data_IF_343954539247
#
_entry.id   IF_343954539247
#
_cell.length_a   1.000
_cell.length_b   1.000
_cell.length_c   1.000
_cell.angle_alpha   90.00
_cell.angle_beta   90.00
_cell.angle_gamma   90.00
#
_symmetry.space_group_name_H-M   'P 1'
#
loop_
_entity.id
_entity.type
_entity.pdbx_description
1 polymer ?
#
# COMPACT_ATOMS: atom_id res chain seq x y z
N UNK A 1 27.25 -16.38 -4.38
CA UNK A 1 25.97 -15.00 -3.84
C UNK A 1 25.02 -15.20 -5.54
N UNK A 2 23.94 -14.98 -4.98
CA UNK A 2 22.48 -15.17 -5.83
C UNK A 2 23.05 -14.49 -7.12
N UNK A 3 22.71 -14.69 -8.05
CA UNK A 3 22.81 -14.18 -9.28
C UNK A 3 21.16 -13.34 -9.82
N UNK A 4 21.29 -12.04 -10.06
CA UNK A 4 19.78 -11.54 -10.22
C UNK A 4 19.65 -11.00 -11.69
N UNK A 5 19.19 -12.11 -12.62
CA UNK A 5 18.73 -12.27 -13.75
C UNK A 5 17.04 -12.15 -14.02
N UNK A 6 16.40 -11.31 -14.52
CA UNK A 6 14.76 -10.52 -14.37
C UNK A 6 14.78 -11.17 -15.61
N UNK A 7 15.52 -11.27 -16.98
CA UNK A 7 15.29 -12.03 -18.29
C UNK A 7 14.66 -13.75 -18.10
N UNK A 8 15.21 -14.61 -16.95
CA UNK A 8 14.55 -15.67 -16.84
C UNK A 8 13.14 -15.71 -16.61
N UNK A 9 12.81 -14.41 -15.77
CA UNK A 9 11.72 -14.33 -15.25
C UNK A 9 10.47 -14.39 -16.91
N UNK A 10 10.81 -13.86 -17.72
CA UNK A 10 10.64 -13.43 -18.93
C UNK A 10 9.87 -15.15 -19.80
N UNK A 11 10.51 -15.75 -18.91
CA UNK A 11 10.77 -17.21 -19.51
C UNK A 11 9.83 -17.96 -18.71
N UNK A 12 8.98 -17.88 -17.53
CA UNK A 12 8.31 -18.49 -16.81
C UNK A 12 6.71 -18.44 -17.15
N UNK A 13 6.50 -19.04 -16.77
CA UNK A 13 4.78 -19.68 -17.38
C UNK A 13 3.69 -19.26 -16.46
N UNK A 14 3.27 -17.58 -16.55
CA UNK A 14 2.19 -17.25 -16.03
C UNK A 14 1.04 -17.88 -16.36
N UNK A 15 -0.21 -17.93 -15.61
CA UNK A 15 -1.00 -18.70 -15.17
C UNK A 15 -2.15 -17.72 -15.65
N UNK A 16 -3.54 -18.15 -16.23
CA UNK A 16 -4.53 -17.32 -16.53
C UNK A 16 -5.09 -16.42 -15.63
N UNK A 17 -4.42 -16.54 -14.54
CA UNK A 17 -5.30 -15.84 -13.18
C UNK A 17 -4.25 -14.62 -13.13
N UNK A 18 -3.17 -14.79 -13.34
CA UNK A 18 -1.73 -13.41 -13.79
C UNK A 18 -2.66 -12.67 -14.83
N UNK A 19 -2.64 -13.70 -16.01
CA UNK A 19 -3.01 -12.32 -17.22
C UNK A 19 -4.50 -11.84 -16.98
N UNK A 20 -5.34 -12.62 -15.98
CA UNK A 20 -6.74 -11.66 -16.14
C UNK A 20 -6.30 -10.31 -14.86
N UNK A 21 -5.84 -10.72 -14.00
CA UNK A 21 -5.31 -9.65 -12.81
C UNK A 21 -4.83 -8.50 -13.64
N UNK A 22 -3.85 -8.63 -14.56
CA UNK A 22 -3.34 -7.53 -15.54
C UNK A 22 -4.03 -6.70 -16.46
N UNK A 23 -4.95 -7.77 -17.13
CA UNK A 23 -6.01 -6.82 -18.25
C UNK A 23 -7.03 -6.54 -17.50
N UNK A 24 -6.96 -6.98 -16.15
CA UNK A 24 -8.28 -6.07 -14.94
C UNK A 24 -7.97 -4.94 -14.79
N UNK A 25 -6.62 -5.14 -14.37
CA UNK A 25 -5.99 -3.56 -13.51
C UNK A 25 -6.08 -2.75 -15.22
N UNK A 26 -5.21 -3.03 -16.13
CA UNK A 26 -5.47 -2.43 -17.14
C UNK A 26 -6.35 -1.31 -17.44
N UNK A 27 -7.62 -2.19 -17.65
CA UNK A 27 -9.10 -1.36 -18.02
C UNK A 27 -9.32 -0.48 -16.94
N UNK A 28 -9.02 -0.69 -15.08
CA UNK A 28 -9.57 0.03 -14.43
C UNK A 28 -8.65 1.21 -14.62
N UNK A 29 -7.14 1.01 -14.78
CA UNK A 29 -6.65 2.05 -15.00
C UNK A 29 -6.71 3.32 -15.88
N UNK A 30 -7.61 2.93 -17.00
CA UNK A 30 -8.04 3.06 -18.34
C UNK A 30 -9.16 3.94 -17.57
N UNK A 31 -9.82 3.64 -17.09
CA UNK A 31 -11.41 4.52 -16.18
C UNK A 31 -10.95 5.65 -15.63
N UNK A 32 -9.61 5.27 -14.44
CA UNK A 32 -9.12 6.12 -13.31
C UNK A 32 -9.07 7.25 -14.06
N UNK A 33 -8.25 7.06 -15.31
CA UNK A 33 -7.54 8.45 -16.28
C UNK A 33 -8.84 9.45 -16.89
N UNK A 34 -9.78 9.10 -17.57
CA UNK A 34 -11.07 9.43 -17.35
C UNK A 34 -11.74 10.36 -16.06
N UNK A 35 -11.88 9.50 -14.98
CA UNK A 35 -12.41 10.39 -13.77
C UNK A 35 -11.23 11.81 -13.70
N UNK A 36 -10.26 11.28 -13.55
CA UNK A 36 -8.81 12.54 -13.29
C UNK A 36 -9.14 13.66 -14.31
N UNK A 37 -9.54 13.29 -15.08
CA UNK A 37 -9.42 14.74 -16.43
C UNK A 37 -11.17 15.25 -16.03
N UNK A 38 -12.10 14.49 -15.24
CA UNK A 38 -13.48 14.81 -15.30
C UNK A 38 -13.56 15.79 -13.74
N UNK A 39 -13.28 15.10 -12.63
CA UNK A 39 -13.22 15.42 -11.25
C UNK A 39 -12.23 16.11 -10.61
N UNK A 40 -11.49 17.23 -10.59
CA UNK A 40 -10.20 17.19 -10.27
C UNK A 40 -10.27 17.79 -8.83
N UNK A 41 -11.40 18.63 -7.96
CA UNK A 41 -11.50 18.96 -6.71
C UNK A 41 -11.88 17.43 -6.02
N UNK A 42 -12.58 16.52 -6.46
CA UNK A 42 -12.59 15.63 -5.86
C UNK A 42 -11.86 14.73 -5.42
N UNK A 43 -10.93 14.59 -6.22
CA UNK A 43 -9.59 13.89 -6.21
C UNK A 43 -8.23 13.92 -5.53
N UNK A 44 -8.74 15.71 -5.31
CA UNK A 44 -7.35 16.61 -4.24
C UNK A 44 -8.01 15.43 -2.99
N UNK A 45 -9.09 16.15 -2.39
CA UNK A 45 -9.91 15.28 -1.56
C UNK A 45 -9.17 13.73 -0.80
N UNK A 46 -9.33 12.87 -1.74
CA UNK A 46 -8.97 11.30 -1.81
C UNK A 46 -7.53 11.30 -1.99
N UNK A 47 -6.42 12.06 -2.47
CA UNK A 47 -5.38 11.98 -1.82
C UNK A 47 -5.22 12.65 -0.83
N UNK A 48 -5.41 13.80 -0.20
CA UNK A 48 -5.58 13.76 0.94
C UNK A 48 -5.64 12.50 2.38
N UNK A 49 -7.11 11.92 1.95
CA UNK A 49 -7.22 10.95 2.61
C UNK A 49 -6.55 9.81 2.58
N UNK A 50 -6.01 9.65 1.30
CA UNK A 50 -5.28 8.28 1.12
C UNK A 50 -3.64 8.18 1.68
N UNK A 51 -3.02 9.61 1.66
CA UNK A 51 -1.77 10.04 2.58
C UNK A 51 -1.74 9.70 3.74
N UNK A 52 -3.26 10.00 4.61
CA UNK A 52 -3.38 9.94 5.94
C UNK A 52 -3.22 8.35 5.94
N UNK A 53 -4.13 7.70 5.14
CA UNK A 53 -4.57 6.08 5.44
C UNK A 53 -2.90 5.34 5.16
N UNK A 54 -2.47 5.56 4.19
CA UNK A 54 -0.74 5.07 3.32
C UNK A 54 0.31 5.30 5.50
N UNK A 55 -0.08 6.16 5.45
CA UNK A 55 1.21 7.12 6.36
C UNK A 55 0.41 6.00 7.71
N UNK A 56 -0.48 5.83 8.30
CA UNK A 56 -1.13 5.21 9.36
C UNK A 56 -1.06 3.89 9.31
N UNK A 57 -1.46 3.12 8.20
CA UNK A 57 -1.47 1.82 8.16
C UNK A 57 0.08 1.25 7.95
N UNK A 58 0.97 1.80 6.96
CA UNK A 58 2.03 1.15 6.63
C UNK A 58 2.74 0.87 7.54
N UNK A 59 2.65 2.13 8.90
CA UNK A 59 3.59 2.26 10.33
C UNK A 59 3.01 0.94 11.48
N UNK A 60 1.40 0.72 11.14
CA UNK A 60 0.67 -0.05 11.62
C UNK A 60 0.90 -1.30 11.81
N UNK A 61 1.23 -1.60 10.23
CA UNK A 61 1.48 -2.87 9.90
C UNK A 61 3.40 -2.86 10.75
N UNK A 62 3.83 -2.21 10.76
CA UNK A 62 5.67 -2.50 12.15
C UNK A 62 5.61 -2.35 13.57
N UNK A 63 3.97 -1.88 13.85
CA UNK A 63 3.75 -1.67 15.51
C UNK A 63 3.92 -0.03 15.84
N UNK A 64 4.21 0.91 14.69
CA UNK A 64 4.05 1.87 15.32
C UNK A 64 2.88 2.87 15.15
N UNK A 65 2.07 3.54 16.30
CA UNK A 65 0.97 3.40 16.58
C UNK A 65 1.18 5.08 17.25
N UNK A 66 0.07 5.56 16.79
CA UNK A 66 -0.54 6.97 17.41
C UNK A 66 -1.74 7.42 17.36
N UNK A 67 -2.76 7.86 18.37
CA UNK A 67 -3.62 8.74 17.58
C UNK A 67 -4.51 9.30 16.33
N UNK A 68 -5.56 8.62 15.72
CA UNK A 68 -5.18 8.88 14.43
C UNK A 68 -6.13 10.29 14.82
N UNK A 69 -6.48 11.25 15.23
CA UNK A 69 -5.66 12.70 15.52
C UNK A 69 -4.51 13.08 15.47
N UNK A 70 -3.77 12.66 15.81
CA UNK A 70 -2.45 12.80 15.85
C UNK A 70 -1.72 12.13 14.36
N UNK A 71 -1.95 11.18 14.27
CA UNK A 71 -1.65 11.35 12.53
C UNK A 71 -2.48 12.26 11.36
N UNK A 72 -3.53 12.52 11.52
CA UNK A 72 -3.74 13.60 10.65
C UNK A 72 -3.43 15.30 10.70
N UNK A 73 -2.96 15.71 12.05
CA UNK A 73 -1.82 16.46 12.43
C UNK A 73 -0.43 16.44 11.85
N UNK A 74 -0.04 15.41 12.01
CA UNK A 74 1.43 14.90 11.68
C UNK A 74 1.23 14.77 9.76
N UNK A 75 0.33 14.50 9.44
CA UNK A 75 0.48 13.82 7.77
C UNK A 75 0.04 15.51 7.57
N UNK A 76 -0.52 16.38 7.52
CA UNK A 76 -1.02 17.60 7.40
C UNK A 76 0.32 18.83 7.81
N UNK A 77 0.96 18.41 8.25
CA UNK A 77 2.01 19.37 9.09
C UNK A 77 1.63 20.21 9.83
N UNK A 78 0.43 20.06 10.86
CA UNK A 78 0.13 20.87 11.86
C UNK A 78 0.79 20.67 12.77
N UNK A 79 1.20 19.97 12.97
CA UNK A 79 2.04 19.53 14.71
C UNK A 79 3.88 18.85 14.70
N UNK A 80 4.12 19.07 15.72
CA UNK A 80 5.57 18.11 15.23
C UNK A 80 5.60 16.77 16.23
N UNK A 81 6.90 15.83 15.96
CA UNK A 81 6.72 14.54 16.22
C UNK A 81 6.78 14.82 17.94
N UNK A 82 6.39 13.89 18.65
CA UNK A 82 6.25 14.42 20.26
C UNK A 82 7.67 12.84 20.93
N UNK A 83 7.05 11.50 19.74
CA UNK A 83 7.87 10.68 20.40
C UNK A 83 8.75 10.20 19.33
N UNK A 84 9.09 8.83 19.73
CA UNK A 84 9.55 8.15 18.65
C UNK A 84 9.01 7.60 17.27
N UNK A 85 7.55 7.00 17.86
CA UNK A 85 6.33 6.61 16.48
C UNK A 85 5.98 7.51 15.68
N UNK A 86 6.00 8.60 16.09
CA UNK A 86 5.81 9.97 15.22
C UNK A 86 6.65 10.45 15.05
N UNK A 87 7.70 10.46 14.97
CA UNK A 87 9.03 10.58 14.42
C UNK A 87 8.87 9.77 13.03
N UNK A 88 9.16 8.62 13.19
CA UNK A 88 8.66 7.27 12.37
C UNK A 88 7.73 7.82 11.40
N UNK A 89 6.35 7.96 11.98
CA UNK A 89 5.12 8.13 10.81
C UNK A 89 5.54 9.69 10.75
N UNK A 90 6.05 10.63 10.54
CA UNK A 90 7.00 12.20 9.98
C UNK A 90 7.68 11.80 9.05
N UNK A 91 8.47 10.53 9.18
CA UNK A 91 9.39 10.34 7.89
C UNK A 91 8.71 9.73 6.94
N UNK A 92 8.28 8.63 7.27
CA UNK A 92 7.31 7.89 6.48
C UNK A 92 6.35 9.30 5.30
N UNK A 93 5.87 10.04 5.82
CA UNK A 93 5.26 10.73 5.57
C UNK A 93 5.41 11.99 4.12
N UNK A 94 7.18 11.94 4.94
CA UNK A 94 7.84 12.99 3.94
C UNK A 94 8.62 12.14 2.82
N UNK A 95 8.44 10.92 2.65
CA UNK A 95 9.27 9.89 1.94
C UNK A 95 7.54 10.52 0.85
N UNK A 96 6.86 9.55 1.39
CA UNK A 96 5.61 9.58 0.54
C UNK A 96 5.17 10.78 -0.36
N UNK A 97 5.28 12.12 0.57
CA UNK A 97 5.38 13.25 -0.38
C UNK A 97 6.10 13.44 -1.15
N UNK A 98 7.69 13.32 -1.43
CA UNK A 98 8.36 13.40 -2.28
C UNK A 98 7.91 12.64 -3.40
N UNK A 99 7.77 10.94 -3.05
CA UNK A 99 7.15 10.00 -4.23
C UNK A 99 5.97 10.59 -4.90
N UNK A 100 5.01 10.94 -3.96
CA UNK A 100 3.74 12.03 -4.96
C UNK A 100 3.81 12.91 -6.14
N UNK A 101 4.82 14.09 -5.42
CA UNK A 101 5.52 14.65 -6.25
C UNK A 101 6.68 14.66 -7.06
N UNK A 102 7.29 13.44 -7.06
CA UNK A 102 8.91 13.92 -7.76
C UNK A 102 8.99 12.41 -8.65
N UNK A 103 7.80 11.77 -8.63
CA UNK A 103 7.90 10.22 -8.93
C UNK A 103 9.17 9.58 -9.97
N UNK A 104 8.62 10.86 -11.28
CA UNK A 104 8.76 10.76 -12.31
C UNK A 104 10.36 11.36 -12.83
N UNK A 105 10.90 11.84 -11.60
CA UNK A 105 12.54 11.84 -11.89
C UNK A 105 13.27 11.86 -10.87
N UNK A 106 12.57 10.41 -9.77
CA UNK A 106 13.35 9.87 -8.76
C UNK A 106 13.73 8.44 -9.69
N UNK A 107 15.06 8.23 -10.11
CA UNK A 107 15.79 7.19 -10.53
C UNK A 107 15.81 5.98 -9.61
N UNK A 108 15.73 4.79 -10.35
CA UNK A 108 15.42 3.52 -9.63
C UNK A 108 16.96 3.11 -9.11
N UNK A 109 17.62 3.50 -8.43
CA UNK A 109 19.28 3.53 -7.88
C UNK A 109 19.22 2.58 -6.48
N UNK A 110 20.39 2.30 -6.08
CA UNK A 110 20.52 2.29 -5.01
C UNK A 110 20.72 3.23 -3.78
N UNK A 111 21.30 4.34 -4.96
CA UNK A 111 21.59 5.70 -4.39
C UNK A 111 20.41 6.20 -3.82
N UNK A 112 19.15 6.53 -4.53
CA UNK A 112 18.29 7.11 -4.39
C UNK A 112 17.64 6.28 -3.24
N UNK A 113 17.42 4.99 -3.26
CA UNK A 113 16.83 4.02 -2.20
C UNK A 113 17.41 4.24 -0.66
N UNK A 114 18.56 4.43 -0.65
CA UNK A 114 19.38 4.82 0.64
C UNK A 114 19.47 6.15 0.91
N UNK A 115 18.87 7.32 -0.18
CA UNK A 115 18.61 9.00 0.46
C UNK A 115 16.86 8.84 0.56
N UNK A 116 16.22 8.19 -0.15
CA UNK A 116 14.84 7.66 0.77
C UNK A 116 14.73 7.44 2.22
N UNK A 117 15.34 6.46 2.45
CA UNK A 117 15.49 5.69 3.77
C UNK A 117 16.47 6.49 4.57
N UNK A 118 17.00 7.50 4.18
CA UNK A 118 17.89 8.31 4.84
C UNK A 118 16.50 9.60 5.52
N UNK A 119 15.46 10.09 4.60
CA UNK A 119 14.35 11.13 4.90
C UNK A 119 13.58 10.25 5.53
N UNK A 120 13.21 9.05 5.43
CA UNK A 120 12.49 8.08 6.35
C UNK A 120 12.46 8.32 7.94
N UNK A 121 13.87 8.61 8.39
CA UNK A 121 14.74 9.10 9.37
C UNK A 121 14.99 10.12 9.73
N UNK A 122 14.76 11.32 8.66
CA UNK A 122 14.95 12.46 9.41
C UNK A 122 14.54 13.26 10.52
N UNK A 123 13.75 12.78 10.92
CA UNK A 123 13.09 13.27 12.22
C UNK A 123 14.03 12.75 13.75
N UNK A 124 14.72 11.66 13.74
CA UNK A 124 15.62 10.84 14.34
C UNK A 124 16.84 11.04 13.77
N UNK A 125 17.76 10.91 15.52
CA UNK A 125 18.97 10.82 15.27
C UNK A 125 19.75 9.13 15.34
N UNK A 126 19.27 9.01 14.08
CA UNK A 126 19.99 7.68 13.55
C UNK A 126 21.19 7.44 12.52
N UNK A 127 21.95 6.98 12.81
CA UNK A 127 23.25 7.34 12.32
C UNK A 127 23.41 5.87 11.38
N UNK A 128 22.72 5.07 11.31
CA UNK A 128 22.53 4.01 10.20
C UNK A 128 20.99 4.70 9.43
N UNK A 129 20.39 5.37 9.62
CA UNK A 129 20.06 6.17 8.10
C UNK A 129 20.50 6.01 7.03
N UNK A 130 20.10 5.84 5.75
CA UNK A 130 20.71 5.85 4.70
C UNK A 130 21.71 4.93 4.29
N UNK A 131 22.05 3.99 4.81
CA UNK A 131 23.38 3.29 4.91
C UNK A 131 22.62 1.20 4.64
N UNK A 132 22.90 0.96 3.97
CA UNK A 132 23.42 -0.66 4.01
C UNK A 132 23.65 -1.48 5.45
N UNK A 133 22.73 -2.37 6.03
CA UNK A 133 22.83 -3.15 7.13
C UNK A 133 24.73 -3.60 7.37
N UNK A 134 25.01 -3.14 8.46
CA UNK A 134 26.44 -3.53 8.93
C UNK A 134 26.55 -5.03 10.27
N UNK A 135 25.62 -5.46 10.46
CA UNK A 135 24.95 -7.18 11.10
C UNK A 135 23.79 -8.08 10.55
N UNK A 136 24.16 -9.01 10.82
CA UNK A 136 22.95 -9.71 10.14
C UNK A 136 22.09 -9.44 10.68
N UNK A 137 21.03 -9.84 10.05
CA UNK A 137 19.40 -9.09 10.56
C UNK A 137 18.75 -10.84 10.20
N UNK A 138 17.43 -10.82 10.96
CA UNK A 138 16.97 -12.59 10.40
C UNK A 138 15.16 -11.71 10.44
N UNK A 139 14.29 -12.18 9.68
CA UNK A 139 12.98 -12.14 9.90
C UNK A 139 12.43 -13.14 10.89
N UNK A 140 11.90 -12.65 11.44
CA UNK A 140 11.39 -13.53 12.50
C UNK A 140 10.02 -13.67 12.92
N UNK A 141 9.31 -14.72 13.42
CA UNK A 141 8.01 -14.95 14.16
C UNK A 141 8.17 -14.87 15.88
N UNK A 142 7.90 -14.31 16.62
CA UNK A 142 7.39 -14.46 18.15
C UNK A 142 5.78 -15.11 18.57
N UNK A 143 5.69 -16.30 18.63
CA UNK A 143 4.57 -17.14 19.33
C UNK A 143 4.34 -16.61 20.81
N UNK A 144 2.87 -17.16 20.58
CA UNK A 144 2.27 -16.49 22.09
C UNK A 144 3.03 -16.81 23.52
N UNK A 145 3.60 -18.26 23.31
CA UNK A 145 4.68 -18.83 24.26
C UNK A 145 5.92 -18.40 24.33
N UNK A 146 5.66 -17.59 23.38
CA UNK A 146 7.76 -16.51 23.62
C UNK A 146 8.21 -17.25 23.11
N UNK A 147 8.25 -18.24 22.50
CA UNK A 147 9.24 -18.52 20.96
C UNK A 147 9.57 -18.26 20.18
N UNK A 148 11.09 -17.82 19.49
CA UNK A 148 10.92 -17.13 18.28
C UNK A 148 11.81 -18.15 17.11
N UNK A 149 11.13 -17.91 16.35
CA UNK A 149 11.12 -18.68 15.28
C UNK A 149 11.57 -17.94 13.51
N UNK A 150 12.82 -17.98 13.30
CA UNK A 150 13.36 -17.26 12.17
C UNK A 150 12.45 -18.05 10.87
N UNK A 151 11.69 -17.07 10.15
CA UNK A 151 11.30 -17.71 9.27
C UNK A 151 12.04 -17.43 7.87
N UNK A 152 12.81 -16.69 7.72
CA UNK A 152 13.81 -16.31 6.42
C UNK A 152 15.46 -15.49 7.39
N UNK A 153 16.72 -15.97 6.32
CA UNK A 153 17.76 -15.22 6.52
C UNK A 153 18.04 -14.96 5.40
N UNK A 154 17.87 -13.32 5.36
CA UNK A 154 18.55 -11.97 4.22
C UNK A 154 19.58 -12.43 4.22
N UNK A 155 20.61 -11.35 2.92
CA UNK A 155 21.73 -12.05 2.74
C UNK A 155 22.35 -11.47 3.90
N UNK A 156 24.06 -11.62 3.94
CA UNK A 156 25.16 -11.16 4.65
C UNK A 156 25.23 -9.50 4.50
N UNK A 157 25.53 -8.77 5.33
CA UNK A 157 25.91 -7.78 5.20
C UNK A 157 27.18 -7.06 4.33
N UNK A 158 27.84 -8.14 3.92
CA UNK A 158 28.59 -8.07 2.88
C UNK A 158 27.96 -7.77 1.42
N UNK A 159 27.42 -8.70 1.34
CA UNK A 159 26.53 -9.13 -0.27
C UNK A 159 25.48 -7.72 -0.14
N UNK A 160 25.34 -7.74 0.53
CA UNK A 160 23.48 -6.37 0.46
C UNK A 160 24.07 -5.29 -0.39
N UNK A 161 25.24 -4.77 -0.18
CA UNK A 161 25.12 -3.40 -1.43
C UNK A 161 25.20 -3.52 -2.68
N UNK A 162 26.13 -4.83 -3.04
CA UNK A 162 26.12 -5.08 -4.69
C UNK A 162 24.51 -5.83 -4.89
N UNK A 163 23.92 -6.65 -4.10
CA UNK A 163 22.92 -7.41 -4.35
C UNK A 163 21.29 -6.34 -4.72
N UNK A 164 21.46 -4.91 -3.96
CA UNK A 164 20.53 -3.74 -4.13
C UNK A 164 21.10 -3.11 -5.31
N UNK A 165 22.02 -2.51 -5.82
CA UNK A 165 22.75 -2.07 -7.19
C UNK A 165 22.01 -3.20 -8.16
N UNK A 166 22.49 -4.71 -8.04
CA UNK A 166 22.12 -5.40 -9.32
C UNK A 166 20.60 -5.48 -9.32
N UNK A 167 19.59 -5.58 -8.28
CA UNK A 167 18.35 -5.55 -8.61
C UNK A 167 17.91 -4.33 -9.19
N UNK A 168 17.95 -3.32 -8.84
CA UNK A 168 18.19 -2.13 -9.48
C UNK A 168 18.39 -2.04 -11.12
N UNK A 169 19.45 -2.36 -11.78
CA UNK A 169 20.24 -1.96 -12.59
C UNK A 169 19.23 -3.52 -13.60
N UNK A 170 18.86 -4.42 -12.98
CA UNK A 170 17.98 -5.47 -13.13
C UNK A 170 16.84 -4.86 -13.56
N UNK A 171 16.06 -3.96 -12.86
CA UNK A 171 14.68 -3.96 -13.03
C UNK A 171 14.86 -3.14 -13.95
N UNK A 172 16.20 -1.63 -14.09
CA UNK A 172 15.32 -0.50 -15.11
C UNK A 172 15.90 -1.23 -16.72
N UNK A 173 16.68 -2.66 -16.65
CA UNK A 173 17.00 -3.00 -18.13
C UNK A 173 15.80 -3.49 -18.41
N UNK A 174 14.89 -4.33 -17.86
CA UNK A 174 13.86 -5.21 -18.47
C UNK A 174 12.69 -3.89 -18.62
N UNK A 175 12.56 -3.15 -17.55
CA UNK A 175 11.63 -1.75 -18.10
C UNK A 175 11.70 -1.27 -19.19
N UNK A 176 13.26 -1.14 -18.73
CA UNK A 176 13.68 -0.03 -20.36
C UNK A 176 13.48 -1.01 -21.86
N UNK A 177 14.25 -2.01 -21.87
CA UNK A 177 13.55 -2.59 -23.24
C UNK A 177 12.41 -3.13 -23.43
N UNK A 178 11.49 -3.14 -22.13
CA UNK A 178 10.32 -3.88 -22.74
C UNK A 178 10.25 -5.30 -22.61
N UNK A 179 11.10 -6.19 -22.14
CA UNK A 179 11.88 -7.34 -21.18
C UNK A 179 10.32 -8.04 -20.46
N UNK A 180 10.03 -7.04 -19.50
CA UNK A 180 8.96 -7.67 -18.84
C UNK A 180 7.65 -6.30 -18.45
N UNK A 181 6.65 -7.46 -18.20
CA UNK A 181 5.59 -6.86 -17.88
C UNK A 181 6.13 -5.77 -16.56
N UNK A 182 5.63 -4.34 -16.36
CA UNK A 182 5.37 -3.81 -15.45
C UNK A 182 5.01 -4.34 -13.69
N UNK A 183 3.75 -4.82 -14.11
CA UNK A 183 2.74 -5.27 -12.79
C UNK A 183 3.56 -6.72 -12.65
N UNK A 184 4.51 -7.38 -13.15
CA UNK A 184 4.73 -8.50 -12.65
C UNK A 184 6.30 -8.11 -12.42
N UNK A 185 7.49 -7.01 -13.17
CA UNK A 185 8.48 -7.04 -12.35
C UNK A 185 8.65 -5.98 -11.41
N UNK A 186 7.16 -4.95 -10.92
CA UNK A 186 8.01 -4.63 -9.81
C UNK A 186 7.36 -5.77 -8.48
N UNK A 187 6.78 -6.30 -8.44
CA UNK A 187 6.09 -7.34 -7.30
C UNK A 187 7.44 -8.21 -7.47
N UNK A 188 8.08 -8.55 -8.24
CA UNK A 188 9.65 -9.32 -8.19
C UNK A 188 10.60 -8.94 -7.92
N UNK A 189 10.67 -7.02 -8.08
CA UNK A 189 11.83 -6.27 -7.35
C UNK A 189 11.78 -6.55 -6.00
N UNK A 190 10.77 -5.98 -5.52
CA UNK A 190 10.10 -5.94 -4.07
C UNK A 190 10.48 -7.31 -3.42
N UNK A 191 10.10 -8.11 -4.12
CA UNK A 191 10.42 -9.39 -3.59
C UNK A 191 11.44 -9.86 -2.93
N UNK A 192 12.60 -9.23 -4.27
CA UNK A 192 13.88 -9.36 -3.99
C UNK A 192 14.09 -8.20 -3.21
N UNK A 193 13.75 -7.10 -2.80
CA UNK A 193 14.23 -6.48 -2.25
C UNK A 193 14.06 -6.63 -0.38
N UNK A 194 12.90 -7.55 0.10
CA UNK A 194 12.28 -7.72 0.63
C UNK A 194 13.44 -9.20 1.19
N UNK A 195 13.61 -9.95 0.26
CA UNK A 195 14.84 -11.07 0.83
C UNK A 195 16.32 -10.45 0.65
N UNK A 196 16.73 -9.43 -0.09
CA UNK A 196 18.07 -8.91 0.51
C UNK A 196 17.74 -7.85 1.70
N UNK A 197 16.58 -8.06 2.03
CA UNK A 197 16.71 -7.08 3.87
C UNK A 197 17.58 -6.10 3.63
N UNK A 198 17.68 -4.72 3.00
CA UNK A 198 19.17 -4.01 2.99
C UNK A 198 19.70 -3.10 4.39
N UNK A 199 18.46 -2.76 4.74
CA UNK A 199 18.09 -2.08 6.15
C UNK A 199 18.39 -2.43 7.28
N UNK A 200 18.83 -1.83 8.31
CA UNK A 200 18.68 -2.50 9.76
C UNK A 200 17.14 -2.41 10.18
N UNK A 201 16.69 -1.54 10.07
CA UNK A 201 15.43 -1.00 10.79
C UNK A 201 14.71 -0.42 9.16
N UNK A 202 13.36 -0.53 8.77
CA UNK A 202 12.54 0.55 8.35
C UNK A 202 12.24 -0.71 6.67
N UNK A 203 12.75 -1.87 6.19
CA UNK A 203 12.49 -2.37 4.64
C UNK A 203 11.26 -2.90 4.61
N UNK A 204 10.48 -3.25 5.51
CA UNK A 204 9.11 -3.24 5.22
C UNK A 204 8.07 -1.66 4.58
N UNK A 205 8.73 -1.17 5.81
CA UNK A 205 8.03 0.53 4.94
C UNK A 205 8.63 0.76 3.41
N UNK A 206 9.85 0.98 3.80
CA UNK A 206 10.70 1.33 1.87
C UNK A 206 9.83 0.39 1.36
N UNK A 207 9.79 -0.83 1.45
CA UNK A 207 9.52 -1.94 0.05
C UNK A 207 7.50 -1.40 -0.20
N UNK A 208 7.14 -1.07 0.46
CA UNK A 208 5.92 -0.18 0.53
C UNK A 208 6.01 1.22 -0.24
N UNK A 209 6.56 1.69 0.15
CA UNK A 209 6.97 2.89 -0.48
C UNK A 209 7.65 2.93 -2.18
N UNK A 210 8.79 2.19 -2.33
CA UNK A 210 9.15 1.56 -3.55
C UNK A 210 8.01 1.18 -4.39
N UNK A 211 6.72 0.35 -4.13
CA UNK A 211 6.05 -0.29 -4.73
C UNK A 211 5.08 1.18 -5.64
N UNK A 212 4.65 2.39 -4.44
CA UNK A 212 3.93 3.35 -4.83
C UNK A 212 5.18 3.97 -5.78
N UNK A 213 5.70 3.94 -5.53
CA UNK A 213 7.23 4.99 -6.31
C UNK A 213 7.67 4.12 -7.88
N UNK A 214 7.47 2.89 -7.46
CA UNK A 214 7.53 1.60 -9.30
C UNK A 214 5.83 1.86 -9.99
N UNK A 215 5.15 1.87 -9.30
CA UNK A 215 3.82 2.00 -9.80
C UNK A 215 3.22 3.17 -10.33
N UNK A 216 3.82 4.24 -9.71
CA UNK A 216 3.57 5.37 -10.51
C UNK A 216 4.39 5.73 -11.49
N UNK A 217 5.61 5.63 -11.40
CA UNK A 217 6.82 5.14 -12.80
C UNK A 217 6.25 4.25 -14.42
N UNK A 218 5.31 3.43 -13.62
CA UNK A 218 4.36 2.60 -14.88
C UNK A 218 3.45 3.27 -15.01
N UNK A 219 3.04 4.43 -14.71
CA UNK A 219 1.59 4.76 -15.12
C UNK A 219 0.27 4.25 -14.53
N UNK A 220 1.00 3.69 -12.99
CA UNK A 220 -0.57 2.94 -12.08
C UNK A 220 -0.44 4.23 -11.04
N UNK A 221 -1.48 4.88 -10.89
CA UNK A 221 -1.43 5.96 -10.12
C UNK A 221 -2.63 6.03 -9.07
N UNK A 222 -3.07 4.44 -8.83
CA UNK A 222 -4.44 3.95 -7.80
C UNK A 222 -3.73 4.57 -6.75
N UNK A 223 -2.45 4.24 -6.11
CA UNK A 223 -2.39 4.59 -4.76
C UNK A 223 -2.08 6.12 -4.70
N UNK A 224 -2.43 6.95 -5.56
CA UNK A 224 -2.28 8.20 -4.83
C UNK A 224 -3.84 8.43 -4.38
N UNK A 225 -5.11 7.92 -4.69
CA UNK A 225 -6.29 8.49 -4.41
C UNK A 225 -6.76 7.00 -3.29
N UNK A 226 -6.17 5.99 -3.38
CA UNK A 226 -6.93 4.61 -2.90
C UNK A 226 -5.33 4.31 -1.91
N UNK A 227 -5.06 3.73 -0.51
CA UNK A 227 -4.39 3.66 0.32
C UNK A 227 -4.17 1.92 -0.51
N UNK A 228 -2.83 1.61 -0.73
CA UNK A 228 -2.75 0.37 -1.11
C UNK A 228 -2.13 -0.89 1.04
N UNK A 229 -1.31 0.34 1.56
CA UNK A 229 -0.93 -0.23 2.66
C UNK A 229 -1.78 -0.57 3.41
N UNK A 230 -3.27 0.42 3.32
CA UNK A 230 -4.29 -0.01 4.44
C UNK A 230 -5.26 -1.28 3.80
N UNK A 231 -4.91 -1.68 2.54
CA UNK A 231 -5.58 -2.82 1.89
C UNK A 231 -4.65 -4.28 2.29
N UNK A 232 -3.15 -3.97 2.32
CA UNK A 232 -2.37 -5.06 3.00
C UNK A 232 -2.12 -4.95 4.58
N UNK A 233 -2.19 -4.00 5.15
CA UNK A 233 -3.13 -3.95 6.71
C UNK A 233 -4.12 -4.58 7.35
N UNK A 234 -5.41 -4.08 6.34
CA UNK A 234 -6.57 -5.66 6.23
C UNK A 234 -6.22 -6.90 6.10
N UNK A 235 -5.68 -7.20 5.55
CA UNK A 235 -5.23 -8.63 4.61
C UNK A 235 -3.74 -9.08 5.09
N UNK A 236 -3.23 -8.60 6.35
CA UNK A 236 -1.61 -8.90 6.44
C UNK A 236 -1.30 -10.58 6.96
N UNK A 237 -2.44 -11.00 6.85
CA UNK A 237 -1.90 -12.35 7.06
C UNK A 237 -1.37 -13.04 5.64
N UNK A 238 -2.23 -12.97 4.59
CA UNK A 238 -2.19 -13.10 3.05
C UNK A 238 -0.91 -12.96 3.00
N UNK A 239 -0.41 -11.00 3.28
CA UNK A 239 0.84 -10.81 2.40
C UNK A 239 1.92 -11.57 3.13
N UNK A 240 2.12 -12.12 4.68
CA UNK A 240 3.17 -12.43 4.82
C UNK A 240 3.22 -14.20 4.39
N UNK A 241 2.09 -14.50 4.39
CA UNK A 241 1.76 -16.10 3.53
C UNK A 241 2.44 -16.14 2.59
N UNK A 242 2.32 -15.05 1.76
CA UNK A 242 2.02 -15.02 0.13
C UNK A 242 3.81 -14.64 -0.05
N UNK A 243 4.27 -14.03 0.64
CA UNK A 243 5.65 -13.14 0.76
C UNK A 243 6.90 -15.16 1.12
N UNK A 244 6.15 -15.59 2.13
CA UNK A 244 7.40 -16.74 3.00
C UNK A 244 7.34 -17.77 1.96
N UNK A 245 5.56 -18.15 1.03
CA UNK A 245 5.42 -18.92 0.03
C UNK A 245 6.74 -18.59 -0.93
N UNK A 246 6.97 -17.47 -1.42
CA UNK A 246 7.75 -17.10 -2.70
C UNK A 246 9.23 -16.91 -2.27
N UNK A 247 9.53 -17.00 -0.88
CA UNK A 247 10.88 -17.11 -0.10
C UNK A 247 11.65 -18.11 -0.52
N UNK A 248 10.70 -19.15 -0.69
CA UNK A 248 11.46 -20.85 -0.60
C UNK A 248 11.81 -21.22 -1.62
N UNK A 249 13.43 -21.35 -1.69
CA UNK A 249 14.47 -21.66 -3.07
C UNK A 249 15.12 -20.22 -2.92
N UNK A 250 14.80 -18.95 -2.60
CA UNK A 250 15.11 -17.87 -2.90
C UNK A 250 16.56 -17.56 -3.20
N UNK A 251 17.77 -18.54 -2.17
CA UNK A 251 19.21 -18.42 -2.24
C UNK A 251 19.63 -18.76 -3.68
N UNK A 252 19.22 -20.16 -3.80
CA UNK A 252 19.41 -20.63 -4.57
C UNK A 252 18.26 -20.31 -6.48
N UNK A 253 18.00 -19.60 -6.28
CA UNK A 253 17.45 -18.97 -7.36
C UNK A 253 16.53 -19.92 -8.19
N UNK A 254 15.96 -20.38 -6.93
CA UNK A 254 14.83 -21.57 -7.36
C UNK A 254 13.55 -21.28 -6.65
N UNK A 255 13.31 -19.72 -6.58
CA UNK A 255 12.03 -19.42 -6.03
C UNK A 255 10.78 -19.52 -6.68
N UNK A 256 9.88 -19.40 -6.54
CA UNK A 256 8.32 -18.73 -7.62
C UNK A 256 7.89 -17.88 -6.73
N UNK A 257 8.25 -16.67 -7.86
CA UNK A 257 7.29 -15.39 -7.16
C UNK A 257 5.73 -15.46 -7.37
N UNK A 258 5.07 -16.49 -7.99
CA UNK A 258 3.91 -16.53 -8.36
C UNK A 258 3.15 -16.15 -7.25
N UNK A 259 3.04 -16.56 -5.97
CA UNK A 259 2.18 -16.58 -4.99
C UNK A 259 1.84 -15.29 -4.28
N UNK A 260 3.48 -14.05 -4.61
CA UNK A 260 3.94 -12.84 -4.03
C UNK A 260 3.11 -11.57 -5.41
N UNK A 261 3.51 -12.04 -6.86
CA UNK A 261 2.87 -11.29 -7.72
C UNK A 261 1.53 -11.26 -7.40
N UNK A 262 0.50 -12.41 -7.49
CA UNK A 262 -0.67 -12.85 -7.24
C UNK A 262 -1.41 -11.91 -6.34
N UNK A 263 -0.81 -11.83 -5.01
CA UNK A 263 -0.94 -11.23 -3.76
C UNK A 263 -0.98 -9.46 -4.14
N UNK A 264 0.23 -8.78 -4.84
CA UNK A 264 0.54 -7.87 -4.91
C UNK A 264 -1.02 -7.02 -6.34
N UNK A 265 -1.17 -8.17 -7.40
CA UNK A 265 -1.75 -7.87 -8.88
C UNK A 265 -3.26 -7.55 -7.78
N UNK A 266 -3.30 -8.84 -7.13
CA UNK A 266 -5.21 -9.09 -6.03
C UNK A 266 -5.30 -7.40 -5.27
N UNK A 267 -4.06 -6.83 -4.78
CA UNK A 267 -3.90 -5.50 -3.96
C UNK A 267 -4.24 -4.79 -4.89
N UNK A 268 -4.06 -4.24 -6.17
CA UNK A 268 -3.58 -3.01 -6.74
C UNK A 268 -5.30 -3.16 -7.49
N UNK A 269 -5.76 -4.31 -8.03
CA UNK A 269 -7.49 -4.22 -8.73
C UNK A 269 -8.25 -4.51 -7.76
N UNK A 270 -7.87 -4.75 -6.24
CA UNK A 270 -8.95 -4.23 -5.47
C UNK A 270 -9.02 -2.66 -5.17
N UNK A 271 -8.01 -2.01 -5.16
CA UNK A 271 -7.63 -0.72 -5.09
C UNK A 271 -8.35 0.07 -6.50
N UNK A 272 -8.40 -0.59 -7.05
CA UNK A 272 -8.75 0.08 -8.27
C UNK A 272 -10.10 -0.10 -8.22
N UNK A 273 -10.96 -0.92 -7.70
CA UNK A 273 -12.30 -1.03 -7.70
C UNK A 273 -12.74 -0.21 -6.61
N UNK A 274 -11.87 -0.18 -5.39
CA UNK A 274 -12.72 0.68 -4.25
C UNK A 274 -12.88 2.20 -4.98
N UNK A 275 -11.02 2.39 -6.05
CA UNK A 275 -11.65 3.72 -6.85
C UNK A 275 -13.08 4.00 -7.32
N UNK A 276 -13.02 3.32 -8.23
CA UNK A 276 -14.15 3.16 -9.03
C UNK A 276 -15.65 3.61 -8.03
N UNK A 277 -15.52 2.81 -7.45
CA UNK A 277 -16.74 2.45 -6.19
C UNK A 277 -16.95 4.12 -5.97
N UNK A 278 -15.64 4.30 -4.93
CA UNK A 278 -16.17 6.14 -4.51
C UNK A 278 -16.34 6.99 -5.44
N UNK A 279 -15.75 7.12 -7.08
CA UNK A 279 -15.97 7.42 -8.30
C UNK A 279 -17.30 7.85 -8.29
N UNK A 280 -17.89 6.36 -8.47
CA UNK A 280 -19.61 6.31 -8.86
C UNK A 280 -20.17 7.10 -7.57
N UNK A 281 -20.01 6.95 -6.39
CA UNK A 281 -20.73 7.65 -5.80
C UNK A 281 -20.22 9.15 -5.12
N UNK A 282 -19.28 9.69 -5.81
CA UNK A 282 -19.61 10.94 -5.83
C UNK A 282 -19.80 11.66 -6.88
N UNK A 283 -20.88 11.40 -7.56
CA UNK A 283 -21.24 12.70 -8.39
C UNK A 283 -21.91 14.09 -8.24
N UNK A 284 -21.41 14.82 -8.81
CA UNK A 284 -21.19 16.17 -8.42
C UNK A 284 -22.88 17.00 -8.18
N UNK A 285 -23.45 16.56 -8.15
CA UNK A 285 -24.79 16.69 -7.39
C UNK A 285 -25.86 16.13 -6.48
N UNK A 286 -24.80 15.34 -6.17
CA UNK A 286 -25.92 14.59 -5.19
C UNK A 286 -25.23 14.90 -3.72
N UNK A 287 -26.23 14.74 -3.27
CA UNK A 287 -26.66 15.27 -1.40
C UNK A 287 -25.70 14.10 -0.86
N UNK A 288 -25.77 14.54 0.20
CA UNK A 288 -25.14 13.62 1.43
C UNK A 288 -25.84 12.36 1.76
N UNK A 289 -27.34 13.02 1.63
CA UNK A 289 -28.22 11.66 1.53
C UNK A 289 -27.91 10.89 0.67
N UNK A 290 -27.98 11.39 -0.68
CA UNK A 290 -27.93 10.20 -2.23
C UNK A 290 -26.95 9.47 -1.68
N UNK A 291 -25.44 10.14 -1.49
CA UNK A 291 -24.02 9.56 -1.70
C UNK A 291 -24.44 8.52 -0.51
N UNK A 292 -24.84 8.35 0.92
CA UNK A 292 -24.65 7.57 1.56
C UNK A 292 -25.96 6.39 1.22
N UNK A 293 -26.75 6.51 0.50
CA UNK A 293 -27.76 6.01 0.06
C UNK A 293 -27.02 5.02 -1.14
N UNK A 294 -26.98 5.38 -1.53
CA UNK A 294 -25.80 4.87 -2.83
C UNK A 294 -24.72 4.12 -2.39
N UNK A 295 -23.71 4.46 -1.47
CA UNK A 295 -22.90 3.57 -0.43
C UNK A 295 -23.52 2.53 0.36
N UNK A 296 -24.68 2.68 0.82
CA UNK A 296 -25.66 1.55 1.31
C UNK A 296 -26.48 0.52 0.36
N UNK A 297 -26.47 0.91 -1.02
CA UNK A 297 -27.13 0.32 -1.86
C UNK A 297 -25.69 -0.56 -2.28
N UNK A 298 -24.70 -0.55 -2.49
CA UNK A 298 -23.36 -1.66 -2.84
C UNK A 298 -23.22 -2.22 -1.51
N UNK A 299 -23.54 -2.23 -0.14
CA UNK A 299 -23.66 -3.33 0.80
C UNK A 299 -24.52 -4.27 0.50
N UNK A 300 -23.82 -5.44 0.97
CA UNK A 300 -24.55 -6.60 1.02
C UNK A 300 -24.58 -6.96 2.60
N UNK A 301 -25.70 -7.48 3.06
CA UNK A 301 -25.89 -7.73 4.32
C UNK A 301 -26.11 -6.81 5.28
N UNK A 302 -24.91 -6.87 6.45
CA UNK A 302 -24.88 -5.71 7.54
C UNK A 302 -23.80 -4.68 7.33
N UNK A 303 -23.58 -3.91 7.79
CA UNK A 303 -22.55 -2.40 7.66
C UNK A 303 -22.56 -1.79 8.99
N UNK A 304 -21.89 -1.08 9.31
CA UNK A 304 -21.88 -0.11 10.15
C UNK A 304 -21.11 1.42 9.28
N UNK A 305 -21.01 2.35 10.37
CA UNK A 305 -20.87 3.74 10.08
C UNK A 305 -19.65 3.98 9.45
N UNK A 306 -18.74 2.78 10.10
CA UNK A 306 -17.50 3.37 9.35
C UNK A 306 -17.03 2.84 7.97
N UNK A 307 -17.95 1.79 7.39
CA UNK A 307 -18.10 0.68 6.52
C UNK A 307 -18.35 2.08 5.44
N UNK A 308 -19.70 2.95 5.63
CA UNK A 308 -19.92 3.96 4.59
C UNK A 308 -19.46 4.86 4.83
N UNK A 309 -18.24 5.30 5.76
CA UNK A 309 -16.80 6.66 5.86
C UNK A 309 -16.18 6.02 4.62
N UNK A 310 -15.43 4.76 4.61
CA UNK A 310 -14.97 4.18 3.88
C UNK A 310 -14.88 4.60 2.23
N UNK A 311 -16.37 4.47 2.09
CA UNK A 311 -16.95 4.99 0.92
C UNK A 311 -17.33 6.23 0.32
N UNK A 312 -17.77 7.26 1.61
CA UNK A 312 -18.03 8.21 1.62
C UNK A 312 -17.07 9.00 2.01
N UNK A 313 -15.83 9.18 1.92
CA UNK A 313 -14.78 9.78 2.79
C UNK A 313 -14.50 10.90 2.26
N UNK A 314 -15.30 11.49 1.36
CA UNK A 314 -15.41 13.26 1.30
C UNK A 314 -16.24 13.90 2.43
N UNK A 315 -17.86 13.07 2.54
CA UNK A 315 -18.70 13.62 4.44
C UNK A 315 -17.74 13.79 5.48
N UNK A 316 -18.39 14.56 6.36
CA UNK A 316 -17.96 14.53 7.79
C UNK A 316 -18.66 13.33 8.38
N UNK A 317 -18.01 12.97 9.64
CA UNK A 317 -19.38 11.90 10.02
C UNK A 317 -20.98 12.68 10.68
N UNK A 318 -20.33 13.84 10.93
CA UNK A 318 -21.85 14.48 11.40
C UNK A 318 -23.23 14.13 10.10
N UNK A 319 -22.63 14.55 8.96
CA UNK A 319 -23.09 14.30 7.23
C UNK A 319 -23.77 12.87 7.32
N UNK A 320 -22.60 11.82 7.67
CA UNK A 320 -23.02 10.48 7.14
C UNK A 320 -24.16 9.86 8.23
N UNK A 321 -23.92 10.57 9.80
CA UNK A 321 -25.01 10.30 10.80
C UNK A 321 -26.33 10.59 10.38
N UNK A 322 -26.49 12.41 9.87
CA UNK A 322 -27.69 12.36 9.68
C UNK A 322 -28.20 11.84 8.46
N UNK A 323 -27.35 11.47 7.55
CA UNK A 323 -28.13 10.62 6.29
C UNK A 323 -28.40 9.20 6.36
N UNK A 324 -27.65 8.82 7.25
CA UNK A 324 -28.12 7.37 7.49
C UNK A 324 -29.64 7.46 8.58
N UNK A 325 -29.66 8.53 9.77
CA UNK A 325 -30.76 8.63 9.88
C UNK A 325 -32.14 8.60 9.49
N UNK A 326 -32.28 9.71 7.73
CA UNK A 326 -32.65 9.95 7.29
C UNK A 326 -33.15 8.67 6.69
N UNK A 327 -32.17 7.99 6.22
CA UNK A 327 -32.79 6.42 5.50
C UNK A 327 -33.45 5.24 6.68
N UNK A 328 -33.02 5.39 7.99
CA UNK A 328 -33.56 4.92 8.65
C UNK A 328 -35.31 5.62 8.72
N UNK A 329 -35.07 6.58 9.22
CA UNK A 329 -36.58 7.41 9.48
C UNK A 329 -37.39 7.31 7.72
N UNK A 330 -37.01 7.29 6.71
CA UNK A 330 -37.55 6.58 5.51
C UNK A 330 -38.01 5.32 5.23
N UNK A 331 -37.52 4.16 6.53
CA UNK A 331 -37.31 2.71 5.88
C UNK A 331 -36.70 2.15 4.90
N UNK A 332 -35.89 2.97 4.38
CA UNK A 332 -34.91 2.49 3.40
C UNK A 332 -34.07 1.22 4.31
N UNK A 333 -33.46 1.83 5.37
CA UNK A 333 -32.90 1.21 6.09
C UNK A 333 -33.34 0.51 7.65
N UNK A 334 -32.69 -0.27 7.91
CA UNK A 334 -33.36 -0.81 9.57
C UNK A 334 -31.73 -0.33 10.49
N UNK A 335 -31.50 -0.22 11.77
CA UNK A 335 -30.51 -0.01 12.55
C UNK A 335 -30.80 -1.30 13.77
N UNK A 336 -29.65 -1.65 13.97
CA UNK A 336 -29.69 -2.49 15.13
C UNK A 336 -28.76 -2.19 15.60
N UNK A 337 -28.53 -2.60 16.99
CA UNK A 337 -27.61 -2.39 17.87
C UNK A 337 -27.81 -0.87 18.65
N UNK A 338 -26.90 -0.55 19.58
CA UNK A 338 -26.29 0.53 20.04
C UNK A 338 -24.70 1.07 20.41
N UNK A 339 -24.62 2.35 20.12
CA UNK A 339 -23.15 2.82 20.07
C UNK A 339 -22.16 2.23 19.52
N UNK A 340 -21.30 1.59 19.55
CA UNK A 340 -20.13 1.06 19.40
C UNK A 340 -20.63 -0.12 18.22
N UNK A 341 -21.65 -0.92 18.59
CA UNK A 341 -22.48 -2.08 18.10
C UNK A 341 -23.54 -1.96 17.32
N UNK A 342 -23.63 -0.36 16.90
CA UNK A 342 -24.80 -0.07 15.77
C UNK A 342 -24.24 -0.62 14.44
N UNK A 343 -25.57 -1.54 13.91
CA UNK A 343 -25.20 -1.60 12.15
C UNK A 343 -26.60 -1.47 11.69
N UNK A 344 -26.24 -1.32 10.43
CA UNK A 344 -27.51 -0.82 9.50
C UNK A 344 -27.35 -2.17 8.39
N UNK A 345 -28.63 -2.19 7.94
CA UNK A 345 -28.87 -3.27 6.78
C UNK A 345 -30.44 -2.64 6.47
N UNK A 346 -30.73 -3.18 4.78
CA UNK A 346 -31.48 -2.34 3.53
C UNK A 346 -33.06 -3.57 3.84
N UNK A 347 -33.64 -2.58 4.27
CA UNK A 347 -35.10 -3.39 3.97
C UNK A 347 -35.51 -3.82 2.75
N UNK A 348 -35.53 -4.92 2.34
CA UNK A 348 -36.16 -5.41 0.87
C UNK A 348 -37.31 -5.20 0.75
#
# INVERSE_FOLDING_TARGET
MRSFNYSIIREQKWDSEILGLIAAIYKEAGKQELFVKQRPEELNKLVEIAKIQSTEASNAIEGIVTTSTRIRELVNEKTTPRNRDEQEIAGYRDVLNIIHENFDVIPISQNYILQLHKILYNHMNNPLAGRTKSMPNYISATYPDGSTKILFTPLAPYETPEALERICEEYNRVIGNLELEPLIAIPVFIHDFLCIHPFNDGNGRMSRLLTTLLLYRSGFYVGKYISLEAKIAKNKDLYYEALADSQVGWHEGKEDAIPFVKYILGTILAAYKDFEERMTIIEPKLSALEMVRRASENKIGRFNKQDIRELCSTLSDSSIEAALRKLVLSGELQKEGKGKSTCYFRVK
#
